data_IF_653438447286
#
_entry.id   IF_653438447286
#
_cell.length_a   1.000
_cell.length_b   1.000
_cell.length_c   1.000
_cell.angle_alpha   90.00
_cell.angle_beta   90.00
_cell.angle_gamma   90.00
#
_symmetry.space_group_name_H-M   'P 1'
#
loop_
_entity.id
_entity.type
_entity.pdbx_description
1 polymer ?
#
# COMPACT_ATOMS: atom_id res chain seq x y z
N UNK A 1 -58.52 16.07 -8.96
CA UNK A 1 -57.06 15.58 -7.84
C UNK A 1 -56.67 15.35 -9.43
N UNK A 2 -55.51 16.35 -9.09
CA UNK A 2 -54.50 16.82 -10.56
C UNK A 2 -53.29 16.02 -10.24
N UNK A 3 -52.91 15.11 -10.75
CA UNK A 3 -51.83 14.52 -10.34
C UNK A 3 -50.40 15.28 -10.96
N UNK A 4 -49.42 14.96 -10.17
CA UNK A 4 -48.46 15.72 -10.55
C UNK A 4 -47.92 14.62 -11.29
N UNK A 5 -46.94 14.96 -12.88
CA UNK A 5 -46.14 14.56 -13.50
C UNK A 5 -44.29 14.46 -13.05
N UNK A 6 -44.02 12.51 -13.63
CA UNK A 6 -42.99 13.05 -13.38
C UNK A 6 -41.84 13.49 -14.01
N UNK A 7 -42.24 14.50 -14.71
CA UNK A 7 -41.54 15.37 -15.19
C UNK A 7 -41.31 16.88 -14.21
N UNK A 8 -42.01 17.03 -13.17
CA UNK A 8 -41.58 18.25 -12.02
C UNK A 8 -41.11 17.72 -11.05
N UNK A 9 -40.86 16.39 -10.90
CA UNK A 9 -39.89 15.94 -9.66
C UNK A 9 -37.99 16.00 -10.16
N UNK A 10 -38.45 16.06 -11.23
CA UNK A 10 -36.62 16.27 -11.95
C UNK A 10 -36.56 17.53 -12.04
N UNK A 11 -37.18 18.88 -11.79
CA UNK A 11 -36.53 19.88 -11.59
C UNK A 11 -36.18 21.20 -10.49
N UNK A 12 -36.58 20.44 -9.68
CA UNK A 12 -36.60 20.59 -7.95
C UNK A 12 -35.11 20.21 -7.72
N UNK A 13 -34.33 19.18 -8.30
CA UNK A 13 -33.06 19.16 -7.94
C UNK A 13 -31.39 20.24 -8.27
N UNK A 14 -31.87 21.21 -8.89
CA UNK A 14 -30.89 21.98 -9.37
C UNK A 14 -31.07 23.32 -8.18
N UNK A 15 -30.44 23.48 -7.60
CA UNK A 15 -29.91 24.35 -6.94
C UNK A 15 -29.47 24.39 -5.79
N UNK A 16 -28.31 24.08 -5.58
CA UNK A 16 -27.45 24.48 -3.94
C UNK A 16 -25.93 23.77 -4.44
N UNK A 17 -24.71 24.55 -5.29
CA UNK A 17 -23.60 24.35 -4.65
C UNK A 17 -22.53 25.53 -5.50
N UNK A 18 -22.48 25.94 -4.23
CA UNK A 18 -21.63 26.90 -3.94
C UNK A 18 -20.62 27.39 -2.83
N UNK A 19 -19.37 26.75 -2.99
CA UNK A 19 -18.27 27.72 -2.43
C UNK A 19 -17.53 26.54 -1.74
N UNK A 20 -16.78 25.78 -2.03
CA UNK A 20 -15.52 24.97 -1.71
C UNK A 20 -14.70 25.00 -2.31
N UNK A 21 -13.63 25.86 -2.42
CA UNK A 21 -12.31 25.86 -3.08
C UNK A 21 -11.79 24.68 -3.04
N UNK A 22 -11.91 23.65 -3.94
CA UNK A 22 -11.24 22.31 -4.42
C UNK A 22 -10.59 22.43 -5.79
N UNK A 23 -8.99 22.57 -4.91
CA UNK A 23 -8.08 22.48 -5.70
C UNK A 23 -7.80 20.82 -6.55
N UNK A 24 -9.02 21.49 -8.00
CA UNK A 24 -8.70 20.32 -8.66
C UNK A 24 -7.47 19.98 -9.21
N UNK A 25 -6.80 18.89 -9.17
CA UNK A 25 -5.78 18.55 -9.63
C UNK A 25 -5.88 18.59 -11.06
N UNK A 26 -5.22 19.54 -11.64
CA UNK A 26 -5.28 20.12 -13.49
C UNK A 26 -5.04 18.29 -14.15
N UNK A 27 -6.13 17.98 -14.62
CA UNK A 27 -5.43 16.96 -15.78
C UNK A 27 -4.51 17.63 -16.47
N UNK A 28 -3.62 16.43 -16.52
CA UNK A 28 -2.26 16.52 -17.03
C UNK A 28 -2.79 16.04 -18.92
N UNK A 29 -1.82 16.36 -19.31
CA UNK A 29 -1.74 16.61 -21.26
C UNK A 29 -2.18 15.44 -21.41
N UNK A 30 -2.79 14.13 -22.03
CA UNK A 30 -2.79 13.26 -22.56
C UNK A 30 -1.37 12.98 -23.05
N UNK A 31 -1.00 11.48 -22.53
CA UNK A 31 0.24 11.10 -23.29
C UNK A 31 1.43 11.48 -22.66
N UNK A 32 1.30 12.17 -21.23
CA UNK A 32 2.54 12.01 -20.42
C UNK A 32 2.71 10.93 -19.41
N UNK A 33 4.32 10.40 -19.56
CA UNK A 33 4.70 9.83 -18.12
C UNK A 33 4.39 10.02 -17.06
N UNK A 34 3.92 9.32 -15.91
CA UNK A 34 3.60 9.39 -14.93
C UNK A 34 3.87 8.08 -13.87
N UNK A 35 4.39 8.74 -12.78
CA UNK A 35 4.81 7.35 -11.92
C UNK A 35 4.20 7.54 -10.48
N UNK A 36 3.37 7.34 -9.77
CA UNK A 36 3.00 7.28 -8.26
C UNK A 36 3.10 6.73 -7.51
N UNK A 37 3.80 6.93 -6.12
CA UNK A 37 3.92 5.57 -5.06
C UNK A 37 3.44 5.88 -3.91
N UNK A 38 3.77 5.12 -2.87
CA UNK A 38 3.71 5.40 -1.29
C UNK A 38 4.89 6.11 -1.03
N UNK A 39 4.60 7.27 0.20
CA UNK A 39 5.69 7.96 0.41
C UNK A 39 7.05 7.57 0.49
N UNK A 40 7.41 6.20 0.85
CA UNK A 40 8.61 5.78 0.65
C UNK A 40 9.48 5.47 -0.57
N UNK A 41 8.43 5.57 -1.97
CA UNK A 41 8.71 5.06 -3.08
C UNK A 41 9.71 6.49 -4.00
N UNK A 42 10.16 7.26 -3.93
CA UNK A 42 10.74 8.81 -4.31
C UNK A 42 11.62 8.28 -5.05
N UNK A 43 12.47 6.96 -5.02
CA UNK A 43 13.12 6.58 -5.81
C UNK A 43 12.91 5.78 -6.50
N UNK A 44 11.61 4.79 -6.33
CA UNK A 44 10.97 3.77 -6.83
C UNK A 44 10.14 4.76 -8.32
N UNK A 45 9.46 5.95 -8.22
CA UNK A 45 8.85 6.57 -9.37
C UNK A 45 9.78 7.22 -10.41
N UNK A 46 10.63 7.89 -9.70
CA UNK A 46 12.36 8.17 -10.49
C UNK A 46 12.72 6.85 -11.68
N UNK A 47 12.95 5.94 -10.70
CA UNK A 47 13.63 4.68 -12.02
C UNK A 47 12.43 4.14 -12.83
N UNK A 48 10.96 4.08 -12.13
CA UNK A 48 10.11 3.55 -12.81
C UNK A 48 9.63 4.63 -14.01
N UNK A 49 9.98 6.02 -13.84
CA UNK A 49 9.55 7.22 -15.02
C UNK A 49 10.73 6.94 -16.22
N UNK A 50 12.08 6.56 -15.57
CA UNK A 50 13.28 6.93 -16.53
C UNK A 50 13.11 5.61 -17.51
N UNK A 51 12.94 4.23 -16.97
CA UNK A 51 12.45 3.03 -17.59
C UNK A 51 11.64 3.58 -18.57
N UNK A 52 10.30 4.16 -18.03
CA UNK A 52 9.44 4.46 -19.04
C UNK A 52 9.40 5.19 -20.28
N UNK A 53 10.16 6.62 -19.68
CA UNK A 53 11.00 6.76 -21.47
C UNK A 53 12.33 6.33 -21.97
N UNK A 54 12.42 5.24 -21.39
CA UNK A 54 13.46 4.65 -22.30
C UNK A 54 12.71 3.63 -23.03
N UNK A 55 11.40 3.22 -22.99
CA UNK A 55 10.45 2.52 -23.95
C UNK A 55 10.26 1.43 -23.64
N UNK A 56 10.39 1.23 -21.74
CA UNK A 56 10.12 -0.27 -21.19
C UNK A 56 8.55 0.12 -20.85
N UNK A 57 7.99 -1.32 -21.13
CA UNK A 57 6.38 -1.68 -20.14
C UNK A 57 6.29 -0.90 -19.05
N UNK A 58 5.01 -0.34 -18.55
CA UNK A 58 5.01 0.11 -17.26
C UNK A 58 5.02 -0.38 -16.30
N UNK A 59 4.93 -2.25 -16.38
CA UNK A 59 4.72 -3.24 -15.28
C UNK A 59 6.51 -3.28 -15.31
N UNK A 60 7.11 -3.61 -16.14
CA UNK A 60 8.12 -3.52 -16.02
C UNK A 60 9.38 -2.67 -14.98
N UNK A 61 8.70 -1.73 -15.94
CA UNK A 61 9.35 -0.06 -14.82
C UNK A 61 8.61 0.14 -13.42
N UNK A 62 7.53 -0.03 -13.30
CA UNK A 62 7.31 -0.10 -11.58
C UNK A 62 7.81 -1.21 -10.82
N UNK A 63 8.14 -2.61 -11.30
CA UNK A 63 8.87 -3.30 -10.59
C UNK A 63 10.06 -3.33 -10.50
N UNK A 64 10.63 -3.11 -11.23
CA UNK A 64 12.07 -2.47 -10.84
C UNK A 64 12.47 -0.96 -10.20
N UNK A 65 11.46 -0.32 -10.02
CA UNK A 65 11.47 0.45 -9.42
C UNK A 65 11.38 -0.04 -7.78
N UNK A 66 10.31 -0.59 -7.35
CA UNK A 66 10.23 -1.62 -6.38
C UNK A 66 11.17 -2.26 -5.36
N UNK A 67 11.98 -2.57 -6.65
CA UNK A 67 13.17 -3.58 -6.04
C UNK A 67 14.14 -3.00 -5.48
N UNK A 68 14.12 -1.24 -5.41
CA UNK A 68 15.17 -0.46 -4.88
C UNK A 68 14.62 -0.76 -3.41
N UNK A 69 13.12 -0.35 -3.12
CA UNK A 69 12.75 -0.57 -1.55
C UNK A 69 12.75 -1.93 -0.86
N UNK A 70 13.03 -3.07 -1.88
CA UNK A 70 13.15 -4.31 -1.35
C UNK A 70 14.24 -4.44 -0.96
N UNK A 71 15.14 -3.82 -1.44
CA UNK A 71 16.92 -3.94 -1.29
C UNK A 71 17.11 -3.34 0.48
N UNK A 72 16.37 -1.89 0.46
CA UNK A 72 16.55 -1.10 1.53
C UNK A 72 16.72 -2.05 2.63
N UNK A 73 17.84 -2.37 3.78
CA UNK A 73 18.28 -3.29 5.02
C UNK A 73 17.53 -2.28 6.17
N UNK A 74 17.59 -0.84 5.56
CA UNK A 74 16.55 0.19 6.81
C UNK A 74 14.87 -0.04 6.51
N UNK A 75 14.48 -0.16 5.26
CA UNK A 75 13.16 -0.43 5.61
C UNK A 75 12.54 -1.23 6.36
N UNK A 76 11.59 -0.76 7.39
CA UNK A 76 11.30 -2.68 8.30
C UNK A 76 10.17 -2.72 7.54
N UNK A 77 9.76 -2.25 6.97
CA UNK A 77 8.49 -2.86 6.29
C UNK A 77 8.27 -3.47 5.12
N UNK A 78 9.33 -3.90 4.35
CA UNK A 78 9.23 -3.99 2.28
C UNK A 78 10.48 -4.77 2.52
N UNK A 79 10.87 -5.96 1.81
CA UNK A 79 11.94 -6.52 1.29
C UNK A 79 12.88 -7.21 2.19
N UNK A 80 14.59 -7.20 2.21
CA UNK A 80 15.08 -7.40 3.15
C UNK A 80 15.30 -6.85 4.43
N UNK A 81 14.83 -5.84 4.23
CA UNK A 81 14.70 -5.30 5.94
C UNK A 81 13.56 -5.44 6.63
N UNK A 82 12.41 -6.14 5.87
CA UNK A 82 11.45 -6.10 6.60
C UNK A 82 11.49 -6.96 8.04
N UNK A 83 9.73 -6.62 8.86
CA UNK A 83 10.20 -7.25 9.96
C UNK A 83 9.52 -8.64 9.95
N UNK A 84 10.23 -9.76 10.91
CA UNK A 84 9.48 -10.96 10.70
C UNK A 84 8.37 -11.14 11.60
N UNK A 85 7.83 -12.20 10.88
CA UNK A 85 6.33 -12.95 12.13
C UNK A 85 7.12 -13.11 13.48
N UNK A 86 5.97 -13.37 14.33
CA UNK A 86 6.69 -13.91 15.97
C UNK A 86 7.17 -14.48 16.47
N UNK A 87 7.87 -15.78 14.88
CA UNK A 87 8.74 -16.42 15.29
C UNK A 87 10.55 -16.11 14.70
N UNK A 88 10.43 -14.85 13.86
CA UNK A 88 11.56 -14.38 13.65
C UNK A 88 11.78 -14.56 11.79
N UNK A 89 10.70 -15.31 11.40
CA UNK A 89 10.58 -15.75 10.03
C UNK A 89 10.23 -14.32 9.29
N UNK A 90 11.14 -14.17 8.29
CA UNK A 90 10.69 -12.80 7.41
C UNK A 90 9.35 -13.50 6.13
N UNK A 91 8.13 -13.12 6.13
CA UNK A 91 7.88 -13.31 5.20
C UNK A 91 6.99 -12.24 4.53
N UNK A 92 7.03 -12.17 2.92
CA UNK A 92 6.91 -11.14 2.02
C UNK A 92 5.82 -11.55 0.88
N UNK A 93 5.22 -10.61 0.93
CA UNK A 93 3.97 -10.23 -0.07
C UNK A 93 3.74 -9.41 -1.29
N UNK A 94 3.43 -9.81 -1.91
CA UNK A 94 3.49 -8.64 -3.50
C UNK A 94 2.65 -9.45 -4.50
N UNK A 95 2.00 -8.34 -5.24
CA UNK A 95 1.36 -8.23 -6.48
C UNK A 95 1.63 -7.37 -7.27
N UNK A 96 1.30 -7.91 -8.62
CA UNK A 96 1.45 -7.11 -10.41
C UNK A 96 0.05 -7.21 -11.04
N UNK A 97 0.02 -6.21 -11.84
CA UNK A 97 -1.04 -6.43 -12.47
C UNK A 97 -0.87 -5.47 -13.42
N UNK A 98 -0.92 -5.61 -14.82
CA UNK A 98 -0.88 -5.19 -16.37
C UNK A 98 -2.65 -4.86 -17.05
N UNK A 99 -2.59 -3.68 -16.71
CA UNK A 99 -3.69 -3.16 -17.40
C UNK A 99 -3.91 -3.41 -19.09
N UNK A 100 -2.84 -3.51 -19.90
CA UNK A 100 -3.58 -3.89 -21.39
C UNK A 100 -4.06 -5.30 -21.35
N UNK A 101 -3.19 -6.30 -20.49
CA UNK A 101 -3.78 -7.61 -20.57
C UNK A 101 -4.91 -8.13 -19.79
N UNK A 102 -4.95 -7.01 -18.84
CA UNK A 102 -5.51 -7.08 -17.37
C UNK A 102 -5.35 -8.48 -16.71
N UNK A 103 -4.04 -8.90 -17.03
CA UNK A 103 -3.09 -10.17 -15.98
C UNK A 103 -2.80 -9.61 -14.89
N UNK A 104 -3.03 -10.68 -13.93
CA UNK A 104 -2.25 -10.43 -12.60
C UNK A 104 -0.80 -11.32 -12.05
N UNK A 105 -0.60 -11.32 -11.34
CA UNK A 105 0.31 -12.16 -10.46
C UNK A 105 0.58 -11.76 -9.37
N UNK A 106 0.64 -12.70 -8.07
CA UNK A 106 1.08 -12.81 -6.95
C UNK A 106 1.62 -13.76 -5.97
N UNK A 107 2.00 -13.13 -5.22
CA UNK A 107 2.86 -14.24 -4.06
C UNK A 107 2.65 -13.63 -2.68
N UNK A 108 2.52 -14.61 -1.52
CA UNK A 108 2.07 -14.42 -0.33
C UNK A 108 2.82 -15.35 0.75
N UNK A 109 3.40 -14.88 1.73
CA UNK A 109 3.75 -15.71 3.10
C UNK A 109 4.98 -16.30 2.34
N UNK A 110 6.12 -15.47 1.08
CA UNK A 110 7.09 -16.11 0.62
C UNK A 110 8.39 -15.60 1.16
N UNK A 111 9.12 -17.06 1.65
CA UNK A 111 10.03 -16.61 2.48
C UNK A 111 11.36 -16.84 1.79
N UNK A 112 12.37 -16.48 1.92
CA UNK A 112 14.35 -16.41 1.59
C UNK A 112 14.00 -15.81 0.27
N UNK A 113 12.97 -15.00 -0.22
CA UNK A 113 13.55 -14.40 -1.69
C UNK A 113 13.54 -12.98 -1.00
N UNK A 114 14.40 -12.27 -2.11
CA UNK A 114 14.54 -10.82 -1.42
C UNK A 114 13.46 -9.93 -1.74
N UNK A 115 13.11 -10.27 -3.57
CA UNK A 115 12.15 -9.42 -4.33
C UNK A 115 11.03 -10.38 -4.70
N UNK A 116 10.29 -10.12 -3.74
CA UNK A 116 8.86 -10.79 -4.63
C UNK A 116 7.85 -10.31 -5.01
N UNK A 117 8.12 -8.92 -5.74
CA UNK A 117 7.03 -8.27 -6.56
C UNK A 117 7.66 -9.02 -8.15
N UNK A 118 9.48 -9.37 -8.10
CA UNK A 118 9.43 -10.14 -9.10
C UNK A 118 8.86 -11.41 -9.50
N UNK A 119 8.96 -12.18 -8.47
CA UNK A 119 8.63 -13.44 -8.18
C UNK A 119 7.06 -13.22 -9.00
N UNK A 120 6.07 -12.19 -8.13
CA UNK A 120 4.79 -11.98 -8.51
C UNK A 120 5.10 -12.09 -10.41
N UNK A 121 5.54 -10.93 -10.83
CA UNK A 121 5.78 -10.79 -12.18
C UNK A 121 6.10 -12.56 -13.06
N UNK A 122 6.80 -13.02 -12.60
CA UNK A 122 6.60 -14.24 -12.93
C UNK A 122 5.84 -15.37 -13.20
N UNK A 123 5.10 -15.23 -11.79
CA UNK A 123 3.55 -15.74 -12.15
C UNK A 123 2.95 -15.60 -13.29
N UNK A 124 2.83 -13.92 -13.59
CA UNK A 124 2.18 -13.37 -14.21
C UNK A 124 2.16 -13.73 -15.63
N UNK A 125 3.35 -13.77 -15.86
CA UNK A 125 4.42 -14.14 -17.49
C UNK A 125 4.45 -15.60 -17.60
N UNK A 126 4.18 -16.23 -16.76
CA UNK A 126 4.74 -18.16 -16.94
C UNK A 126 3.54 -19.18 -16.57
N UNK A 127 2.43 -18.38 -16.31
CA UNK A 127 1.25 -19.37 -15.43
C UNK A 127 0.04 -18.84 -15.75
N UNK A 128 -0.85 -19.36 -15.74
CA UNK A 128 -2.63 -18.86 -15.87
C UNK A 128 -2.78 -18.68 -14.54
N UNK A 129 -2.16 -18.53 -13.75
CA UNK A 129 -2.25 -18.56 -11.85
C UNK A 129 -2.24 -17.24 -11.49
N UNK A 130 -2.99 -16.69 -10.28
CA UNK A 130 -2.75 -15.44 -9.80
C UNK A 130 -2.29 -15.69 -8.80
N UNK A 131 -2.32 -15.96 -8.04
CA UNK A 131 -1.62 -16.33 -6.53
C UNK A 131 -1.11 -17.69 -6.11
N UNK A 132 0.12 -17.56 -6.03
CA UNK A 132 1.06 -18.39 -5.61
C UNK A 132 1.25 -18.26 -4.00
N UNK A 133 1.57 -19.12 -2.99
CA UNK A 133 1.95 -19.04 -1.55
C UNK A 133 2.50 -19.77 -0.84
N UNK A 134 3.46 -19.52 0.43
CA UNK A 134 4.23 -20.32 1.52
C UNK A 134 5.23 -21.32 0.39
N UNK A 135 5.05 -22.57 0.49
CA UNK A 135 6.36 -23.52 0.33
C UNK A 135 5.99 -23.83 -1.53
N UNK A 136 4.75 -23.62 -1.71
CA UNK A 136 4.50 -23.33 -3.24
C UNK A 136 4.96 -22.40 -3.98
N UNK A 137 5.02 -21.04 -3.22
CA UNK A 137 5.94 -19.83 -3.93
C UNK A 137 7.20 -19.83 -4.04
N UNK A 138 7.64 -20.68 -2.67
CA UNK A 138 9.37 -20.70 -2.84
C UNK A 138 9.65 -21.62 -3.69
N UNK A 139 8.79 -22.82 -3.99
CA UNK A 139 9.57 -23.69 -4.97
C UNK A 139 9.67 -22.98 -6.46
N UNK A 140 8.42 -22.45 -6.66
CA UNK A 140 8.30 -21.82 -8.02
C UNK A 140 9.53 -20.96 -8.19
N UNK A 141 9.82 -20.09 -7.61
CA UNK A 141 10.48 -18.63 -7.07
C UNK A 141 12.05 -19.46 -7.47
N UNK A 142 12.25 -20.38 -6.90
CA UNK A 142 13.87 -21.52 -7.14
C UNK A 142 13.37 -22.06 -8.32
N UNK A 143 12.90 -22.39 -9.07
CA UNK A 143 12.35 -22.78 -10.35
C UNK A 143 12.90 -21.98 -11.51
N UNK A 144 12.56 -20.54 -11.35
CA UNK A 144 12.91 -20.06 -12.08
C UNK A 144 14.51 -19.01 -11.58
N UNK A 145 14.65 -19.59 -10.93
CA UNK A 145 16.35 -18.63 -10.89
C UNK A 145 16.40 -17.89 -10.16
N UNK A 146 15.54 -17.55 -8.26
CA UNK A 146 15.35 -16.91 -7.77
C UNK A 146 16.51 -17.56 -6.45
N UNK A 147 17.43 -16.84 -6.27
CA UNK A 147 18.58 -17.44 -5.13
C UNK A 147 17.81 -17.02 -3.62
N UNK A 148 17.89 -18.25 -2.67
CA UNK A 148 17.64 -18.12 -1.39
C UNK A 148 18.56 -17.67 -0.15
N UNK A 149 18.41 -16.43 0.48
CA UNK A 149 18.86 -15.75 1.28
C UNK A 149 17.92 -15.76 2.34
N UNK A 150 19.08 -15.44 3.80
CA UNK A 150 18.49 -14.72 4.90
C UNK A 150 17.58 -13.11 4.94
N UNK A 151 16.46 -13.58 5.18
CA UNK A 151 16.27 -11.93 4.99
C UNK A 151 16.27 -11.40 6.35
N UNK A 152 16.05 -11.99 7.54
CA UNK A 152 16.33 -11.38 8.94
C UNK A 152 17.55 -10.32 8.93
N UNK A 153 17.69 -8.85 8.69
CA UNK A 153 18.92 -8.45 8.87
C UNK A 153 19.03 -8.39 10.52
N UNK A 154 20.48 -8.00 10.77
CA UNK A 154 20.48 -7.34 12.44
C UNK A 154 19.76 -6.63 13.19
N UNK A 155 19.40 -5.30 12.28
CA UNK A 155 18.25 -4.34 12.92
C UNK A 155 17.51 -5.21 12.98
N UNK A 156 16.55 -5.91 11.99
CA UNK A 156 15.37 -6.37 12.80
C UNK A 156 15.20 -7.47 12.94
N UNK A 157 16.49 -8.23 13.30
CA UNK A 157 16.43 -9.37 14.75
C UNK A 157 16.69 -8.77 15.98
N UNK A 158 17.34 -7.65 16.49
CA UNK A 158 17.50 -6.65 17.51
C UNK A 158 15.89 -6.55 17.60
N UNK A 159 15.01 -5.75 17.02
CA UNK A 159 13.73 -5.06 16.74
C UNK A 159 12.88 -6.13 17.51
N UNK A 160 12.83 -7.80 16.81
CA UNK A 160 12.35 -8.47 17.35
C UNK A 160 12.09 -9.25 18.42
N UNK A 161 13.59 -9.03 18.85
CA UNK A 161 14.05 -10.07 20.20
C UNK A 161 13.27 -8.94 21.15
N UNK A 162 14.10 -7.68 21.06
CA UNK A 162 13.62 -6.96 22.10
C UNK A 162 12.06 -6.40 22.50
N UNK A 163 11.35 -6.95 21.14
CA UNK A 163 9.79 -6.57 21.36
C UNK A 163 9.17 -8.28 22.03
N UNK A 164 10.00 -9.36 21.99
CA UNK A 164 9.54 -10.43 22.11
C UNK A 164 9.68 -10.28 24.09
N UNK A 165 11.21 -10.15 24.31
CA UNK A 165 11.55 -9.78 25.78
C UNK A 165 10.34 -8.87 26.44
N UNK A 166 9.91 -7.98 26.04
CA UNK A 166 8.48 -7.13 26.31
C UNK A 166 7.20 -7.76 26.55
N UNK A 167 7.38 -9.15 25.97
CA UNK A 167 5.97 -9.43 26.05
C UNK A 167 5.31 -10.47 27.13
N UNK A 168 6.14 -10.81 28.30
CA UNK A 168 5.88 -11.20 29.63
C UNK A 168 6.63 -10.86 30.53
N UNK A 169 6.50 -10.42 31.90
CA UNK A 169 7.95 -10.50 32.86
C UNK A 169 7.65 -11.79 33.87
N UNK A 170 6.97 -12.45 33.35
CA UNK A 170 6.92 -14.29 33.99
C UNK A 170 7.39 -15.41 33.19
N UNK A 171 8.50 -14.69 32.02
CA UNK A 171 8.87 -15.93 30.98
C UNK A 171 10.60 -15.64 31.41
N UNK A 172 11.05 -16.62 30.90
CA UNK A 172 12.63 -16.69 31.46
C UNK A 172 13.33 -15.75 30.54
N UNK A 173 12.81 -15.15 29.70
CA UNK A 173 13.55 -13.54 29.15
C UNK A 173 14.38 -12.78 30.02
N UNK A 174 15.92 -12.15 30.29
CA UNK A 174 16.46 -11.49 31.11
C UNK A 174 16.15 -10.25 30.24
N UNK A 175 15.96 -9.00 30.42
CA UNK A 175 16.34 -7.74 29.39
C UNK A 175 17.87 -7.74 29.47
N UNK A 176 17.78 -6.98 28.46
CA UNK A 176 19.61 -6.69 28.21
C UNK A 176 20.45 -5.85 29.16
N UNK A 177 20.83 -6.20 29.68
CA UNK A 177 21.72 -4.99 30.59
C UNK A 177 22.52 -4.21 29.90
N UNK A 178 22.69 -3.88 28.68
CA UNK A 178 23.26 -2.80 27.82
C UNK A 178 22.43 -2.10 27.36
N UNK A 179 22.21 -0.95 26.83
CA UNK A 179 21.27 0.33 26.39
C UNK A 179 21.01 -0.11 24.86
N UNK A 180 19.58 -0.57 24.75
CA UNK A 180 19.35 -1.00 23.58
C UNK A 180 19.80 0.29 22.17
N UNK A 181 20.54 -0.51 21.19
CA UNK A 181 20.89 0.61 20.24
C UNK A 181 19.93 1.34 19.62
N UNK A 182 20.66 2.38 19.47
CA UNK A 182 19.83 3.96 19.50
C UNK A 182 18.46 3.55 18.40
N UNK A 183 18.60 3.11 17.27
CA UNK A 183 18.12 2.90 16.41
C UNK A 183 16.72 2.16 16.88
N UNK A 184 17.02 0.44 17.36
CA UNK A 184 15.86 0.10 17.87
C UNK A 184 15.33 0.79 19.15
N UNK A 185 16.21 1.64 20.29
CA UNK A 185 15.09 2.42 20.54
C UNK A 185 14.13 3.35 20.44
N UNK A 186 14.55 3.97 18.92
CA UNK A 186 13.89 5.15 18.52
C UNK A 186 12.84 4.89 17.60
N UNK A 187 12.87 2.95 17.19
CA UNK A 187 11.88 2.26 16.68
C UNK A 187 10.80 2.32 17.59
N UNK A 188 10.76 1.76 18.75
CA UNK A 188 9.85 1.64 19.74
C UNK A 188 9.43 3.10 20.17
N UNK A 189 10.33 4.05 20.52
CA UNK A 189 9.50 5.28 20.31
C UNK A 189 8.58 5.74 19.44
N UNK A 190 9.35 5.83 18.70
CA UNK A 190 7.62 6.20 17.53
C UNK A 190 7.14 5.28 17.29
N UNK A 191 7.08 3.80 17.85
CA UNK A 191 5.80 2.91 17.57
C UNK A 191 4.84 2.37 19.01
N UNK A 192 5.23 3.37 19.72
CA UNK A 192 4.48 3.47 21.51
C UNK A 192 3.73 4.65 21.90
N UNK A 193 2.31 4.73 22.08
CA UNK A 193 1.68 5.45 22.29
C UNK A 193 0.98 5.42 23.83
N UNK A 194 1.40 6.41 24.55
CA UNK A 194 0.97 6.32 26.16
C UNK A 194 -0.91 5.95 25.69
N UNK A 195 -1.14 5.11 26.86
CA UNK A 195 -2.59 4.73 26.57
C UNK A 195 -3.36 5.08 28.50
N UNK A 196 -4.36 6.02 28.19
CA UNK A 196 -5.04 5.97 29.52
C UNK A 196 -4.10 7.07 30.47
N UNK A 197 -4.06 7.49 31.65
CA UNK A 197 -3.57 7.95 32.99
C UNK A 197 -2.47 7.00 33.63
N UNK A 198 -2.70 5.96 32.64
CA UNK A 198 -1.63 5.06 33.61
C UNK A 198 -0.63 4.89 33.22
N UNK A 199 0.05 5.56 32.50
CA UNK A 199 0.89 5.65 31.74
C UNK A 199 1.56 4.51 30.73
N UNK A 200 1.34 3.72 30.61
CA UNK A 200 0.81 2.49 30.46
C UNK A 200 1.39 2.57 28.41
N UNK A 201 2.81 2.49 28.21
CA UNK A 201 2.61 2.34 26.95
C UNK A 201 2.45 1.13 25.87
N UNK A 202 1.59 1.12 25.05
CA UNK A 202 0.96 0.48 24.31
C UNK A 202 1.97 0.79 22.66
N UNK A 203 2.88 -0.50 22.28
CA UNK A 203 3.26 -0.83 21.06
C UNK A 203 1.93 -1.35 19.59
N UNK A 204 2.16 0.22 18.98
CA UNK A 204 1.52 0.02 17.72
C UNK A 204 2.48 -1.21 17.06
N UNK A 205 1.72 -2.39 16.40
CA UNK A 205 2.78 -3.15 15.38
C UNK A 205 2.44 -2.31 14.01
N UNK A 206 4.00 -1.55 13.36
CA UNK A 206 4.38 -1.18 12.55
C UNK A 206 3.77 -1.90 11.20
N UNK A 207 3.09 -0.72 10.40
CA UNK A 207 2.63 -1.38 9.25
C UNK A 207 3.57 -1.09 7.88
N UNK A 208 3.83 -1.34 6.98
CA UNK A 208 4.23 -0.39 5.64
C UNK A 208 4.21 -1.08 4.44
N UNK A 209 4.37 -0.89 3.39
CA UNK A 209 4.33 -1.17 2.11
C UNK A 209 4.74 -0.26 1.20
N UNK A 210 5.35 -0.59 0.29
CA UNK A 210 5.41 0.32 -1.09
C UNK A 210 3.53 -0.53 -2.23
N UNK A 211 3.50 0.95 -2.52
CA UNK A 211 2.49 0.86 -3.57
C UNK A 211 2.86 1.54 -4.69
N UNK A 212 3.12 1.50 -5.96
CA UNK A 212 3.81 1.94 -7.39
C UNK A 212 2.80 2.11 -8.41
N UNK A 213 2.32 2.85 -9.15
CA UNK A 213 1.66 2.88 -10.16
C UNK A 213 1.95 3.83 -11.18
N UNK A 214 1.99 3.17 -12.95
CA UNK A 214 2.60 4.19 -13.83
C UNK A 214 1.40 4.03 -15.06
N UNK A 215 2.11 5.32 -15.37
CA UNK A 215 1.45 5.31 -16.78
C UNK A 215 2.36 5.67 -18.16
N UNK A 216 2.20 5.30 -19.27
CA UNK A 216 3.30 5.54 -20.47
C UNK A 216 2.26 6.64 -20.97
N UNK A 217 2.99 7.12 -22.15
CA UNK A 217 2.76 8.30 -23.30
C UNK A 217 1.92 7.37 -24.26
N UNK A 218 1.29 5.78 -24.18
CA UNK A 218 0.40 5.82 -25.22
C UNK A 218 -0.70 5.15 -24.15
N UNK A 219 -0.54 5.89 -22.90
CA UNK A 219 -1.68 5.71 -21.96
C UNK A 219 -1.89 3.95 -21.10
N UNK A 220 -1.00 3.42 -21.31
CA UNK A 220 -0.79 2.00 -20.77
C UNK A 220 -0.78 2.12 -19.12
N UNK A 221 -1.08 1.28 -18.47
CA UNK A 221 -1.40 1.46 -16.63
C UNK A 221 -0.71 -0.03 -16.14
N UNK A 222 -0.15 0.23 -15.36
CA UNK A 222 0.34 -1.07 -14.64
C UNK A 222 0.44 -0.48 -13.55
N UNK A 223 0.78 -1.10 -12.29
CA UNK A 223 0.82 -1.30 -10.89
C UNK A 223 1.55 -2.43 -10.29
N UNK A 224 1.95 -2.87 -8.90
CA UNK A 224 2.85 -3.77 -7.80
C UNK A 224 2.28 -3.07 -6.92
N UNK A 225 2.45 -3.76 -5.67
CA UNK A 225 2.36 -3.40 -4.23
C UNK A 225 3.43 -4.80 -3.57
N UNK A 226 4.08 -4.39 -2.58
CA UNK A 226 5.15 -5.23 -2.34
C UNK A 226 5.37 -4.71 -0.60
N UNK A 227 5.49 -5.87 0.43
CA UNK A 227 5.24 -5.79 1.75
C UNK A 227 6.09 -6.87 2.27
N UNK A 228 6.56 -6.40 3.63
CA UNK A 228 6.96 -7.91 4.91
C UNK A 228 5.65 -7.85 5.68
N UNK A 229 4.63 -7.00 5.40
CA UNK A 229 3.44 -6.92 6.08
C UNK A 229 3.21 -6.86 7.33
N UNK A 230 2.26 -6.88 8.39
CA UNK A 230 2.40 -6.67 9.70
C UNK A 230 3.62 -6.96 10.52
N UNK A 231 4.41 -6.15 11.37
CA UNK A 231 5.14 -6.71 12.62
C UNK A 231 4.71 -8.44 12.86
N UNK A 232 5.92 -8.59 13.32
CA UNK A 232 5.79 -9.55 14.18
C UNK A 232 3.89 -10.42 14.10
N UNK A 233 3.92 -10.57 12.93
CA UNK A 233 2.30 -11.52 12.90
C UNK A 233 2.31 -12.47 13.35
N UNK A 234 1.18 -13.27 13.08
CA UNK A 234 1.08 -14.54 13.25
C UNK A 234 1.66 -15.65 12.07
N UNK A 235 2.64 -16.74 12.10
CA UNK A 235 2.74 -17.00 11.18
C UNK A 235 1.83 -17.48 9.90
N UNK A 236 2.03 -17.03 8.79
CA UNK A 236 1.27 -16.83 7.32
C UNK A 236 0.28 -15.93 7.29
N UNK A 237 0.02 -15.14 8.21
CA UNK A 237 -0.99 -13.93 8.08
C UNK A 237 -0.69 -13.27 6.69
N UNK A 238 -1.69 -12.92 6.14
CA UNK A 238 -1.42 -12.57 4.69
C UNK A 238 -2.11 -10.99 4.99
N UNK A 239 -1.90 -9.83 3.93
CA UNK A 239 -2.79 -8.43 4.15
C UNK A 239 -3.11 -8.53 3.37
N UNK A 240 -3.40 -7.59 2.84
CA UNK A 240 -4.14 -6.95 1.44
C UNK A 240 -3.29 -6.63 0.02
N UNK A 241 -1.55 -6.80 0.62
CA UNK A 241 -0.92 -6.28 -0.46
C UNK A 241 -1.10 -7.18 -1.63
N UNK A 242 -0.96 -8.82 -1.52
CA UNK A 242 -0.91 -9.70 -2.76
C UNK A 242 -2.21 -9.89 -3.49
N UNK A 243 -3.55 -9.54 -2.94
CA UNK A 243 -5.01 -9.59 -3.19
C UNK A 243 -5.02 -8.47 -3.98
N UNK A 244 -5.54 -9.40 -5.18
CA UNK A 244 -5.72 -8.32 -6.20
C UNK A 244 -7.46 -7.93 -5.97
N UNK A 245 -7.47 -5.93 -6.47
CA UNK A 245 -8.70 -5.78 -5.68
C UNK A 245 -9.03 -5.20 -4.17
N UNK A 246 -8.23 -6.03 -3.50
CA UNK A 246 -7.85 -4.70 -2.20
C UNK A 246 -6.45 -3.91 -2.06
N UNK A 247 -5.30 -4.46 -2.06
CA UNK A 247 -4.01 -3.99 -2.24
C UNK A 247 -3.37 -3.05 -3.27
N UNK A 248 -4.13 -3.37 -4.49
CA UNK A 248 -3.90 -2.79 -5.89
C UNK A 248 -4.77 -3.79 -6.95
N UNK A 249 -4.75 -2.47 -7.70
CA UNK A 249 -6.09 -3.01 -8.89
C UNK A 249 -5.73 -1.97 -9.48
N UNK A 250 -5.92 -2.54 -11.70
CA UNK A 250 -5.84 -1.40 -12.68
C UNK A 250 -6.45 -1.88 -13.64
N UNK A 251 -7.22 -0.68 -14.17
CA UNK A 251 -8.14 -1.38 -15.30
C UNK A 251 -7.91 -0.20 -16.29
N UNK A 252 -7.41 -0.91 -17.57
CA UNK A 252 -6.56 0.13 -18.83
C UNK A 252 -7.15 0.84 -19.09
N UNK A 253 -9.02 1.13 -19.05
CA UNK A 253 -9.98 2.27 -19.60
C UNK A 253 -10.36 2.84 -18.63
N UNK A 254 -9.90 2.58 -17.34
CA UNK A 254 -10.57 3.46 -15.85
C UNK A 254 -9.21 4.49 -15.25
N UNK A 255 -8.45 3.60 -15.03
CA UNK A 255 -7.23 4.04 -13.83
C UNK A 255 -6.82 2.99 -12.68
N UNK A 256 -5.99 3.18 -11.96
CA UNK A 256 -5.25 2.43 -11.05
C UNK A 256 -5.51 3.26 -9.45
N UNK A 257 -5.46 1.97 -8.67
CA UNK A 257 -5.75 2.30 -7.20
C UNK A 257 -4.76 1.29 -6.40
N UNK A 258 -3.84 1.06 -5.09
CA UNK A 258 -2.99 0.98 -4.58
C UNK A 258 -3.35 1.42 -3.22
N UNK A 259 -2.57 0.44 -2.02
CA UNK A 259 -2.86 1.00 -0.42
C UNK A 259 -1.79 0.69 0.21
N UNK A 260 -1.23 1.29 1.59
CA UNK A 260 -0.52 0.81 2.29
C UNK A 260 -1.68 1.08 3.57
N UNK A 261 -0.96 0.73 5.00
CA UNK A 261 -1.55 0.80 5.91
C UNK A 261 -2.08 -0.89 6.72
N UNK A 262 -3.29 -0.50 7.25
CA UNK A 262 -3.65 -1.38 7.87
C UNK A 262 -4.98 -2.70 6.85
N UNK A 263 -4.16 -3.64 6.39
CA UNK A 263 -4.52 -4.57 5.78
C UNK A 263 -6.04 -5.36 5.40
N UNK A 264 -6.18 -5.30 6.66
CA UNK A 264 -7.37 -6.22 7.33
C UNK A 264 -8.81 -5.22 6.99
N UNK A 265 -8.32 -3.97 6.96
CA UNK A 265 -9.49 -3.01 6.87
C UNK A 265 -9.75 -2.92 5.37
N UNK A 266 -8.64 -2.96 4.29
CA UNK A 266 -8.84 -2.80 3.18
C UNK A 266 -9.59 -3.85 2.75
N UNK A 267 -8.93 -5.27 2.85
CA UNK A 267 -9.24 -7.00 2.25
C UNK A 267 -11.03 -6.95 2.39
N UNK A 268 -11.53 -6.45 3.87
CA UNK A 268 -13.14 -6.32 4.13
C UNK A 268 -13.76 -5.48 2.94
N UNK A 269 -13.11 -4.58 2.26
CA UNK A 269 -13.81 -3.43 1.66
C UNK A 269 -13.85 -3.80 0.10
N UNK A 270 -12.42 -4.14 0.10
CA UNK A 270 -11.65 -4.62 -1.84
C UNK A 270 -11.79 -3.12 -2.26
N UNK A 271 -11.11 -2.35 -1.32
CA UNK A 271 -11.04 -1.11 -1.66
C UNK A 271 -9.88 -0.85 -3.09
N UNK A 272 -9.02 -1.11 -3.25
CA UNK A 272 -8.79 -0.72 -4.67
C UNK A 272 -9.54 -0.89 -5.98
N UNK A 273 -10.53 -1.98 -5.99
CA UNK A 273 -10.81 -2.37 -6.86
C UNK A 273 -12.63 -1.38 -6.77
N UNK A 274 -13.26 -1.20 -5.44
CA UNK A 274 -13.93 0.09 -5.17
C UNK A 274 -13.37 1.34 -5.20
N UNK A 275 -12.38 2.02 -5.25
CA UNK A 275 -12.18 2.90 -6.20
C UNK A 275 -12.29 3.16 -7.70
N UNK A 276 -11.44 1.93 -8.01
CA UNK A 276 -11.37 2.29 -9.70
C UNK A 276 -12.84 1.82 -9.96
N UNK A 277 -14.00 1.53 -9.58
CA UNK A 277 -15.42 1.25 -9.97
C UNK A 277 -15.66 3.09 -9.69
N UNK A 278 -15.99 3.33 -8.77
CA UNK A 278 -16.20 4.69 -8.46
C UNK A 278 -15.75 5.60 -9.73
N UNK A 279 -14.38 5.47 -9.70
CA UNK A 279 -13.99 6.35 -11.31
C UNK A 279 -14.38 6.09 -12.11
N UNK A 280 -14.98 4.93 -12.63
CA UNK A 280 -15.81 4.39 -13.95
C UNK A 280 -17.11 4.64 -14.06
N UNK A 281 -17.85 5.31 -12.41
CA UNK A 281 -18.89 6.38 -12.27
C UNK A 281 -18.77 7.75 -12.39
N UNK A 282 -17.23 7.95 -12.85
CA UNK A 282 -17.09 9.62 -12.85
C UNK A 282 -16.45 10.09 -11.96
N UNK A 283 -16.40 9.59 -10.88
CA UNK A 283 -15.35 10.28 -9.22
C UNK A 283 -14.45 10.43 -10.40
N UNK A 284 -13.74 11.59 -9.47
CA UNK A 284 -11.78 12.14 -9.64
C UNK A 284 -11.40 11.25 -8.71
N UNK A 285 -9.95 10.59 -9.02
CA UNK A 285 -9.07 9.92 -7.84
C UNK A 285 -9.24 10.17 -6.50
N UNK A 286 -9.17 11.86 -6.45
CA UNK A 286 -9.62 12.19 -4.42
C UNK A 286 -10.86 11.86 -4.47
N UNK A 287 -12.00 11.85 -4.87
CA UNK A 287 -13.24 11.47 -4.10
C UNK A 287 -13.41 10.54 -4.23
N UNK A 288 -12.79 9.44 -4.87
CA UNK A 288 -12.68 7.99 -5.29
C UNK A 288 -12.24 7.47 -3.72
N UNK A 289 -10.81 7.93 -3.62
CA UNK A 289 -10.21 7.81 -2.24
C UNK A 289 -10.58 8.11 -0.73
N UNK A 290 -11.51 9.28 -0.99
CA UNK A 290 -12.17 9.85 0.48
C UNK A 290 -13.73 8.73 0.41
N UNK A 291 -14.15 8.14 -0.63
CA UNK A 291 -15.60 7.89 -0.39
C UNK A 291 -14.81 6.07 -0.07
N UNK A 292 -13.42 5.53 -0.09
CA UNK A 292 -13.54 4.46 -0.24
C UNK A 292 -12.92 4.58 1.59
N UNK A 293 -12.32 5.66 2.63
CA UNK A 293 -11.93 5.46 3.48
C UNK A 293 -12.87 6.16 4.57
N UNK A 294 -14.19 6.52 3.84
CA UNK A 294 -15.26 6.61 4.35
C UNK A 294 -16.22 5.21 4.91
N UNK A 295 -16.11 4.59 4.24
CA UNK A 295 -16.64 3.09 4.04
C UNK A 295 -16.00 2.69 5.19
N UNK A 296 -14.35 2.29 4.71
CA UNK A 296 -13.31 1.76 5.68
C UNK A 296 -14.00 2.05 7.16
N UNK A 297 -13.94 3.81 7.85
CA UNK A 297 -14.53 4.18 8.97
C UNK A 297 -15.95 4.04 9.48
N UNK A 298 -16.66 3.75 8.43
CA UNK A 298 -18.02 2.85 8.59
C UNK A 298 -18.08 1.18 9.25
N UNK A 299 -17.29 0.94 8.91
CA UNK A 299 -17.12 -0.92 9.03
C UNK A 299 -16.17 -1.02 9.80
N UNK A 300 -15.62 -0.23 10.19
CA UNK A 300 -13.98 -0.33 11.38
C UNK A 300 -14.75 -1.16 13.05
N UNK A 301 -14.72 -1.51 13.37
CA UNK A 301 -14.86 -3.00 15.04
C UNK A 301 -14.63 -1.75 15.91
N UNK A 302 -15.78 -1.98 16.48
CA UNK A 302 -15.88 -1.16 17.61
C UNK A 302 -14.06 -1.08 18.67
N UNK A 303 -13.37 -2.06 18.73
CA UNK A 303 -12.14 -2.04 19.52
C UNK A 303 -11.47 -1.59 18.74
N UNK A 304 -11.69 -1.31 17.27
CA UNK A 304 -10.25 -0.32 16.71
C UNK A 304 -10.50 1.08 16.32
N UNK A 305 -11.67 1.42 17.25
CA UNK A 305 -12.00 2.95 17.32
C UNK A 305 -11.13 3.93 18.44
N UNK A 306 -10.97 4.63 18.22
CA UNK A 306 -10.06 5.59 19.30
C UNK A 306 -11.49 6.92 20.19
N UNK A 307 -11.37 7.11 20.67
CA UNK A 307 -12.51 7.80 21.73
C UNK A 307 -13.19 8.72 21.48
N UNK A 308 -12.82 9.10 20.25
CA UNK A 308 -14.00 9.87 19.19
C UNK A 308 -14.81 9.29 18.05
N UNK A 309 -14.60 7.89 17.99
CA UNK A 309 -14.76 7.09 17.65
C UNK A 309 -14.90 7.07 15.83
N UNK A 310 -13.01 7.41 15.54
CA UNK A 310 -12.41 7.38 14.36
C UNK A 310 -11.81 5.97 14.20
N UNK A 311 -11.11 5.30 13.37
CA UNK A 311 -10.67 4.29 13.24
C UNK A 311 -9.39 4.63 13.85
N UNK A 312 -8.12 3.96 14.87
CA UNK A 312 -7.57 4.15 15.30
C UNK A 312 -6.39 3.45 14.83
N UNK A 313 -6.00 3.28 13.31
CA UNK A 313 -4.98 2.44 12.51
C UNK A 313 -5.10 4.07 11.16
N UNK A 314 -3.67 3.93 10.60
CA UNK A 314 -3.46 4.58 9.21
C UNK A 314 -3.87 3.81 8.19
N UNK A 315 -4.42 3.91 7.24
CA UNK A 315 -4.15 3.53 5.25
C UNK A 315 -4.62 4.87 4.92
N UNK A 316 -3.95 4.11 3.88
CA UNK A 316 -3.43 5.51 2.42
C UNK A 316 -3.65 4.48 1.08
N UNK A 317 -4.48 5.44 0.59
CA UNK A 317 -4.49 5.26 -1.09
C UNK A 317 -4.30 5.77 -1.98
N UNK A 318 -3.49 5.68 -3.36
CA UNK A 318 -2.89 6.46 -4.15
C UNK A 318 -3.43 5.88 -5.21
N UNK A 319 -4.59 6.57 -6.05
CA UNK A 319 -4.73 6.63 -6.58
C UNK A 319 -4.43 7.56 -8.33
N UNK A 320 -4.87 7.00 -9.43
CA UNK A 320 -4.72 7.55 -11.02
C UNK A 320 -5.19 6.88 -11.90
N UNK A 321 -6.13 7.86 -12.30
CA UNK A 321 -6.97 7.80 -13.56
C UNK A 321 -6.48 7.59 -14.99
N UNK A 322 -7.02 7.15 -15.63
CA UNK A 322 -6.65 7.24 -17.08
C UNK A 322 -6.13 8.25 -17.88
N UNK A 323 -6.75 9.17 -17.49
CA UNK A 323 -6.59 10.52 -18.25
C UNK A 323 -5.43 11.56 -17.17
N UNK A 324 -4.48 10.70 -16.57
CA UNK A 324 -3.47 11.35 -16.01
C UNK A 324 -3.57 11.93 -14.67
N UNK A 325 -4.31 12.17 -13.80
CA UNK A 325 -5.23 12.89 -12.77
C UNK A 325 -4.63 11.99 -11.88
N UNK A 326 -4.47 12.45 -10.43
CA UNK A 326 -4.20 11.61 -9.38
C UNK A 326 -4.31 12.21 -8.22
N UNK A 327 -4.44 11.36 -7.20
CA UNK A 327 -4.63 11.30 -5.57
C UNK A 327 -3.90 10.59 -4.57
N UNK A 328 -3.18 11.12 -3.74
CA UNK A 328 -3.08 10.25 -2.24
C UNK A 328 -4.32 10.79 -1.06
N UNK A 329 -4.48 9.72 -0.95
CA UNK A 329 -5.49 10.21 0.50
C UNK A 329 -5.06 9.54 1.69
N UNK A 330 -5.45 9.81 2.73
CA UNK A 330 -4.95 9.16 4.23
C UNK A 330 -6.11 9.03 4.87
N UNK A 331 -5.95 8.27 6.09
CA UNK A 331 -7.25 8.14 7.15
C UNK A 331 -6.93 9.47 8.16
N UNK A 332 -6.05 9.84 8.26
CA UNK A 332 -5.54 10.77 9.73
C UNK A 332 -4.09 11.67 8.63
N UNK A 333 -4.17 12.45 9.69
CA UNK A 333 -2.89 13.67 10.00
C UNK A 333 -2.41 13.71 8.39
N UNK A 334 -0.85 13.94 8.68
CA UNK A 334 0.11 13.98 7.62
C UNK A 334 0.70 12.95 6.82
N UNK A 335 0.43 12.56 5.74
CA UNK A 335 0.88 11.27 4.69
C UNK A 335 1.18 12.37 3.53
N UNK A 336 2.27 12.07 2.92
CA UNK A 336 3.15 11.91 1.84
C UNK A 336 3.11 10.92 0.68
N UNK A 337 2.74 11.13 -0.73
CA UNK A 337 2.61 10.19 -1.28
C UNK A 337 3.96 10.58 -2.91
N UNK A 338 4.39 9.46 -3.23
CA UNK A 338 5.65 10.06 -4.62
C UNK A 338 5.05 10.13 -5.43
N UNK A 339 5.64 11.47 -6.41
CA UNK A 339 5.11 11.43 -7.81
C UNK A 339 6.59 11.50 -8.68
N UNK A 340 6.93 11.13 -9.96
CA UNK A 340 7.70 11.99 -10.88
C UNK A 340 7.02 11.77 -11.93
N UNK A 341 6.90 12.64 -12.41
CA UNK A 341 6.08 13.18 -14.42
C UNK A 341 7.98 13.88 -14.83
N UNK A 342 6.90 14.97 -15.84
CA UNK A 342 7.91 15.71 -16.34
C UNK A 342 8.34 17.05 -15.62
N UNK A 343 7.54 17.61 -14.53
CA UNK A 343 8.16 18.21 -13.61
C UNK A 343 9.04 17.44 -12.64
N UNK A 344 9.43 16.12 -12.97
CA UNK A 344 10.73 16.08 -11.73
C UNK A 344 10.02 15.35 -10.83
N UNK A 345 11.17 14.84 -9.71
CA UNK A 345 10.53 14.06 -8.92
C UNK A 345 10.38 14.42 -7.20
N UNK A 346 9.27 14.16 -6.64
CA UNK A 346 8.53 15.15 -5.71
C UNK A 346 7.41 14.12 -4.96
N UNK A 347 8.02 14.78 -3.55
CA UNK A 347 6.42 14.07 -2.13
C UNK A 347 5.64 15.01 -2.38
N UNK A 348 4.14 14.37 -2.07
CA UNK A 348 2.94 15.36 -2.53
C UNK A 348 2.18 14.50 -1.20
N UNK A 349 1.15 16.02 -0.35
CA UNK A 349 0.48 15.68 0.57
C UNK A 349 -0.56 15.25 0.36
N UNK A 350 -0.63 13.63 0.77
CA UNK A 350 -2.42 13.12 1.03
C UNK A 350 -3.33 14.28 1.67
N UNK A 351 -4.18 14.04 1.13
CA UNK A 351 -5.93 14.37 1.22
C UNK A 351 -6.06 13.72 3.03
N UNK A 352 -5.90 14.27 4.18
CA UNK A 352 -6.53 13.41 4.89
C UNK A 352 -8.40 13.54 5.17
N UNK A 353 -8.55 12.36 5.69
CA UNK A 353 -10.01 12.18 5.74
C UNK A 353 -10.33 12.83 7.61
N UNK A 354 -9.61 12.09 8.67
CA UNK A 354 -9.45 13.29 9.46
C UNK A 354 -8.23 14.00 9.73
N UNK A 355 -8.44 15.09 9.54
CA UNK A 355 -6.90 16.14 10.16
C UNK A 355 -6.31 16.20 10.80
#
# INVERSE_FOLDING_TARGET
>A
MSGVSRRDVLRAAGVAAAGAGANAAAAGPAGEIRVIASGNGLEATRRGYQLIAEGQDPLDAVVAGVAIVEDDPLDTSVGYGGLPNERGVVELDAAVMHGPSHKAGAVAALQNIRHPAQVALRVLRRTDHVLLVGAGALEFARAHGFHEENLLTENARQIWLQWKERLSSEDDWLPEPEPANAAVEAFFRKNSTVVGDTGRLRFRRPTGTIHCSAINAASDMSCTTTTSGMAFKIPGRVGDSPIIGAGLYVDNTVGSCGSTGRGEANLQNLSSFAAVELMRQGASPEEAGMEILRRIAKTTEPRLRDREGRPDFGINFYIMAKDGRYAGVTMHGEATFAVTDSKGSRLEKCRALYP
#
